data_IF_857762844424
#
_entry.id   IF_857762844424
#
_cell.length_a   1.000
_cell.length_b   1.000
_cell.length_c   1.000
_cell.angle_alpha   90.00
_cell.angle_beta   90.00
_cell.angle_gamma   90.00
#
_symmetry.space_group_name_H-M   'P 1'
#
loop_
_entity.id
_entity.type
_entity.pdbx_description
1 polymer ?
#
# COMPACT_ATOMS: atom_id res chain seq x y z
N UNK A 1 -52.19 9.04 28.45
CA UNK A 1 -50.59 8.47 28.99
C UNK A 1 -50.36 7.00 27.75
N UNK A 2 -49.63 7.15 26.69
CA UNK A 2 -48.89 5.95 26.36
C UNK A 2 -48.26 6.49 24.99
N UNK A 3 -47.20 6.98 24.94
CA UNK A 3 -45.95 7.54 23.54
C UNK A 3 -45.41 6.16 23.33
N UNK A 4 -45.77 5.45 21.91
CA UNK A 4 -44.90 4.75 21.38
C UNK A 4 -44.04 4.58 20.57
N UNK A 5 -42.37 4.65 21.23
CA UNK A 5 -41.41 4.80 20.60
C UNK A 5 -41.08 3.30 20.09
N UNK A 6 -41.48 3.42 18.73
CA UNK A 6 -40.38 2.00 17.73
C UNK A 6 -38.71 2.84 17.83
N UNK A 7 -37.77 1.78 18.55
CA UNK A 7 -36.55 1.55 18.08
C UNK A 7 -36.48 0.82 17.30
N UNK A 8 -35.70 1.36 15.94
CA UNK A 8 -35.58 0.28 15.24
C UNK A 8 -33.65 -0.18 15.93
N UNK A 9 -33.55 -1.14 16.12
CA UNK A 9 -32.68 -2.17 16.34
C UNK A 9 -31.90 -2.32 14.55
N UNK A 10 -31.13 -1.60 14.40
CA UNK A 10 -30.24 -1.69 13.34
C UNK A 10 -28.74 -3.06 13.44
N UNK A 11 -29.52 -4.13 13.44
CA UNK A 11 -28.05 -5.03 14.01
C UNK A 11 -27.28 -4.75 12.84
N UNK A 12 -26.17 -4.31 13.47
CA UNK A 12 -24.55 -4.02 12.28
C UNK A 12 -24.35 -5.40 12.31
N UNK A 13 -24.33 -6.29 11.07
CA UNK A 13 -24.03 -7.93 10.76
C UNK A 13 -22.44 -7.69 10.96
N UNK A 14 -21.76 -8.45 11.69
CA UNK A 14 -20.37 -8.12 12.24
C UNK A 14 -19.87 -9.08 11.20
N UNK A 15 -19.29 -9.10 10.10
CA UNK A 15 -18.87 -10.17 9.36
C UNK A 15 -17.66 -10.58 10.36
N UNK A 16 -17.78 -11.62 10.53
CA UNK A 16 -16.89 -12.53 11.16
C UNK A 16 -15.60 -12.88 10.05
N UNK A 17 -14.44 -11.96 10.90
CA UNK A 17 -13.04 -12.16 10.26
C UNK A 17 -12.86 -13.30 10.39
N UNK A 18 -12.51 -14.18 9.70
CA UNK A 18 -11.62 -15.83 9.45
C UNK A 18 -9.95 -15.70 10.07
N UNK A 19 -9.64 -15.92 10.45
CA UNK A 19 -8.58 -15.79 11.00
C UNK A 19 -7.78 -15.78 10.33
N UNK A 20 -6.25 -15.82 10.43
CA UNK A 20 -5.16 -16.16 9.17
C UNK A 20 -4.67 -17.75 9.12
N UNK A 21 -4.86 -17.79 7.75
CA UNK A 21 -4.58 -19.18 7.21
C UNK A 21 -2.99 -19.21 7.01
N UNK A 22 -2.45 -20.27 7.39
CA UNK A 22 -0.52 -19.97 7.19
C UNK A 22 -0.56 -21.72 6.94
N UNK A 23 0.38 -21.65 5.48
CA UNK A 23 0.44 -22.40 4.98
C UNK A 23 2.35 -22.76 4.74
N UNK A 24 3.16 -23.07 5.29
CA UNK A 24 4.56 -23.15 5.28
C UNK A 24 4.81 -24.37 4.38
N UNK A 25 5.96 -24.09 3.49
CA UNK A 25 6.70 -24.87 3.04
C UNK A 25 8.31 -24.33 3.06
N UNK A 26 9.50 -25.94 2.74
CA UNK A 26 10.45 -25.84 2.99
C UNK A 26 11.21 -24.09 2.72
N UNK A 27 10.86 -23.03 1.78
CA UNK A 27 11.28 -22.37 1.00
C UNK A 27 10.55 -20.81 1.35
N UNK A 28 9.08 -21.08 1.78
CA UNK A 28 8.02 -19.69 1.74
C UNK A 28 6.75 -20.24 3.08
N UNK A 29 6.61 -19.26 3.47
CA UNK A 29 5.63 -19.29 4.20
C UNK A 29 4.36 -17.98 3.94
N UNK A 30 3.07 -18.77 3.63
CA UNK A 30 2.01 -17.84 3.17
C UNK A 30 1.71 -17.45 4.40
N UNK A 31 1.36 -16.34 4.33
CA UNK A 31 0.29 -15.67 5.66
C UNK A 31 -1.40 -15.07 4.57
N UNK A 32 -2.88 -15.94 5.04
CA UNK A 32 -3.63 -15.09 4.07
C UNK A 32 -4.90 -14.96 4.99
N UNK A 33 -5.27 -13.65 4.69
CA UNK A 33 -6.90 -13.56 5.35
C UNK A 33 -7.62 -12.85 4.21
N UNK A 34 -9.15 -13.03 4.84
CA UNK A 34 -10.35 -12.78 3.79
C UNK A 34 -11.28 -12.32 4.62
N UNK A 35 -11.96 -11.01 3.62
CA UNK A 35 -13.05 -10.82 4.44
C UNK A 35 -13.88 -10.76 3.47
N UNK A 36 -14.94 -10.93 3.16
CA UNK A 36 -16.00 -10.32 1.84
C UNK A 36 -15.17 -10.83 0.58
N UNK A 37 -14.87 -9.94 -0.32
CA UNK A 37 -14.27 -9.62 -1.85
C UNK A 37 -13.00 -9.55 -1.30
N UNK A 38 -12.33 -9.11 -0.17
CA UNK A 38 -11.43 -8.50 -0.41
C UNK A 38 -10.27 -9.71 0.21
N UNK A 39 -9.21 -10.13 -0.17
CA UNK A 39 -7.97 -11.20 0.29
C UNK A 39 -6.89 -10.59 0.01
N UNK A 40 -5.82 -10.50 1.38
CA UNK A 40 -4.73 -10.02 1.52
C UNK A 40 -3.68 -11.39 1.72
N UNK A 41 -2.55 -11.70 0.89
CA UNK A 41 -1.48 -12.55 1.19
C UNK A 41 -0.45 -11.91 1.57
N UNK A 42 0.64 -12.42 2.70
CA UNK A 42 1.68 -12.27 2.48
C UNK A 42 2.71 -13.28 2.25
N UNK A 43 3.62 -13.53 1.50
CA UNK A 43 5.04 -14.57 1.07
C UNK A 43 6.21 -14.10 1.74
N UNK A 44 6.55 -14.67 2.77
CA UNK A 44 7.44 -14.59 3.76
C UNK A 44 8.44 -15.70 2.96
N UNK A 45 9.91 -15.07 2.48
CA UNK A 45 10.76 -15.80 1.62
C UNK A 45 11.99 -16.55 2.77
N UNK A 46 11.69 -17.62 3.09
CA UNK A 46 13.04 -18.50 3.60
C UNK A 46 14.10 -19.25 3.46
N UNK A 47 14.73 -18.66 1.99
CA UNK A 47 15.53 -18.98 1.03
C UNK A 47 16.53 -18.18 1.52
N UNK A 48 17.70 -18.65 1.54
CA UNK A 48 18.89 -17.29 2.24
C UNK A 48 19.55 -16.00 1.19
N UNK A 49 18.80 -16.06 -0.31
CA UNK A 49 18.53 -15.19 -0.96
C UNK A 49 17.72 -13.65 -0.98
N UNK A 50 16.56 -14.52 -0.80
CA UNK A 50 15.75 -13.40 -0.21
C UNK A 50 15.14 -13.39 1.26
N UNK A 51 16.38 -14.11 2.26
CA UNK A 51 15.39 -14.02 3.57
C UNK A 51 15.47 -12.56 4.11
N UNK A 52 14.35 -12.37 4.96
CA UNK A 52 13.89 -10.95 5.48
C UNK A 52 13.36 -10.45 4.50
N UNK A 53 12.85 -10.73 3.07
CA UNK A 53 11.97 -9.86 1.95
C UNK A 53 10.75 -11.05 2.34
N UNK A 54 9.33 -10.15 2.32
CA UNK A 54 7.96 -10.68 2.36
C UNK A 54 7.56 -9.46 1.08
N UNK A 55 6.55 -10.76 0.69
CA UNK A 55 5.93 -10.25 -0.92
C UNK A 55 4.69 -9.76 -0.40
N UNK A 56 4.09 -9.01 -0.71
CA UNK A 56 2.95 -8.48 -0.28
C UNK A 56 1.77 -8.84 -1.77
N UNK A 57 0.41 -8.76 -1.42
CA UNK A 57 -0.90 -9.18 -2.46
C UNK A 57 -1.53 -8.53 -2.02
N UNK A 58 -2.58 -7.88 -2.56
CA UNK A 58 -3.79 -7.79 -2.25
C UNK A 58 -4.81 -7.95 -3.79
N UNK A 59 -6.05 -8.51 -3.48
CA UNK A 59 -7.52 -9.05 -4.05
C UNK A 59 -8.33 -7.73 -3.18
N UNK A 60 -8.58 -6.21 -3.25
CA UNK A 60 -9.07 -5.59 -2.38
C UNK A 60 -9.73 -4.56 -3.08
N UNK A 61 -11.27 -4.26 -3.45
CA UNK A 61 -11.60 -3.00 -4.09
C UNK A 61 -11.46 -1.76 -3.15
N UNK A 62 -11.41 -2.26 -1.75
CA UNK A 62 -11.35 -1.39 -0.79
C UNK A 62 -10.23 -0.25 -1.11
N UNK A 63 -9.98 1.34 -0.69
CA UNK A 63 -9.27 1.88 -0.07
C UNK A 63 -8.06 1.17 0.90
N UNK A 64 -6.84 1.56 0.70
CA UNK A 64 -5.89 0.94 2.17
C UNK A 64 -5.98 1.30 3.11
N UNK A 65 -7.07 2.39 3.38
CA UNK A 65 -7.51 2.33 4.94
C UNK A 65 -8.55 1.23 5.39
N UNK A 66 -9.06 1.12 4.48
CA UNK A 66 -10.19 -0.12 4.78
C UNK A 66 -9.65 -1.35 4.68
N UNK A 67 -8.20 -1.85 4.48
CA UNK A 67 -7.53 -3.11 4.61
C UNK A 67 -7.06 -2.74 5.88
N UNK A 68 -6.29 -2.10 6.06
CA UNK A 68 -5.35 -2.42 7.80
C UNK A 68 -5.97 -3.32 8.24
N UNK A 69 -7.33 -3.26 9.06
CA UNK A 69 -7.53 -4.73 9.56
C UNK A 69 -7.27 -5.61 9.67
N UNK A 70 -7.41 -6.12 8.31
CA UNK A 70 -6.83 -7.24 7.55
C UNK A 70 -5.24 -7.64 7.52
N UNK A 71 -4.82 -6.73 7.32
CA UNK A 71 -3.39 -6.28 7.25
C UNK A 71 -2.58 -6.38 8.43
N UNK A 72 -3.48 -5.75 9.63
CA UNK A 72 -2.83 -5.55 11.01
C UNK A 72 -2.77 -7.25 11.80
N UNK A 73 -3.34 -8.12 11.30
CA UNK A 73 -3.72 -9.39 11.62
C UNK A 73 -3.07 -10.36 11.04
N UNK A 74 -2.49 -10.40 9.57
CA UNK A 74 -1.33 -10.65 8.97
C UNK A 74 0.05 -10.87 9.75
N UNK A 75 0.32 -9.13 9.78
CA UNK A 75 1.53 -8.50 10.03
C UNK A 75 1.28 -9.16 11.44
N UNK A 76 0.55 -9.14 12.31
CA UNK A 76 0.66 -9.52 13.74
C UNK A 76 1.23 -11.66 13.92
N UNK A 77 0.36 -11.83 12.93
CA UNK A 77 0.51 -13.55 12.96
C UNK A 77 2.08 -13.68 12.11
N UNK A 78 2.24 -13.07 11.11
CA UNK A 78 3.83 -13.03 10.51
C UNK A 78 4.76 -12.85 12.02
N UNK A 79 4.38 -11.54 12.85
CA UNK A 79 5.83 -11.69 13.95
C UNK A 79 5.72 -12.35 14.67
N UNK A 80 4.24 -13.29 14.83
CA UNK A 80 4.06 -14.14 16.29
C UNK A 80 4.41 -15.75 15.68
N UNK A 81 4.80 -15.60 14.40
CA UNK A 81 5.10 -17.45 13.83
C UNK A 81 6.34 -17.13 13.22
N UNK A 82 6.81 -16.70 12.25
CA UNK A 82 7.55 -16.50 11.21
C UNK A 82 8.95 -16.68 12.40
N UNK A 83 9.72 -17.59 11.83
CA UNK A 83 11.26 -17.91 12.14
C UNK A 83 12.09 -16.77 11.86
N UNK A 84 11.74 -16.25 10.90
CA UNK A 84 12.52 -15.04 10.26
C UNK A 84 11.96 -13.85 9.98
N UNK A 85 10.75 -13.78 11.00
CA UNK A 85 10.58 -12.23 11.69
C UNK A 85 11.12 -11.33 11.79
N UNK A 86 12.46 -11.68 12.90
CA UNK A 86 12.94 -10.81 13.42
C UNK A 86 14.43 -9.87 12.47
N UNK A 87 14.29 -10.83 10.64
CA UNK A 87 15.29 -10.48 9.90
C UNK A 87 14.53 -9.69 9.13
N UNK A 88 13.12 -9.56 9.21
CA UNK A 88 12.28 -8.77 8.45
C UNK A 88 12.92 -7.40 7.82
N UNK A 89 13.30 -7.21 6.69
CA UNK A 89 13.72 -5.89 5.80
C UNK A 89 13.24 -5.15 5.01
N UNK A 90 12.15 -6.00 4.46
CA UNK A 90 11.74 -5.22 2.85
C UNK A 90 10.58 -5.98 2.68
N UNK A 91 9.90 -5.04 2.83
CA UNK A 91 8.56 -5.56 2.45
C UNK A 91 8.19 -5.18 0.90
N UNK A 92 7.92 -6.34 -0.35
CA UNK A 92 7.97 -5.90 -1.72
C UNK A 92 5.92 -5.89 -2.06
N UNK A 93 5.81 -4.78 -2.57
CA UNK A 93 4.70 -4.10 -2.87
C UNK A 93 4.47 -4.73 -4.42
N UNK A 94 5.13 -4.80 -5.31
CA UNK A 94 4.86 -5.20 -6.30
C UNK A 94 4.39 -3.70 -7.09
N UNK A 95 3.51 -3.69 -8.43
CA UNK A 95 2.55 -2.54 -8.81
C UNK A 95 2.11 -1.73 -7.93
N UNK A 96 1.84 -0.45 -8.44
CA UNK A 96 0.63 0.58 -7.30
C UNK A 96 -0.24 0.27 -7.85
N UNK A 97 -0.89 0.02 -9.29
CA UNK A 97 -1.78 -1.00 -10.28
C UNK A 97 -1.69 -2.23 -9.82
N UNK A 98 -2.91 -2.68 -9.10
CA UNK A 98 -2.38 -4.18 -8.78
C UNK A 98 -3.13 -5.41 -10.34
N UNK A 99 -1.99 -5.94 -10.35
CA UNK A 99 -2.14 -7.06 -11.44
C UNK A 99 -3.45 -7.77 -11.91
N UNK A 100 -4.37 -7.62 -10.95
CA UNK A 100 -5.55 -8.83 -10.90
C UNK A 100 -6.35 -8.47 -10.00
N UNK A 101 -7.65 -8.18 -10.67
CA UNK A 101 -9.06 -8.03 -9.81
C UNK A 101 -9.38 -6.95 -9.12
N UNK A 102 -10.59 -6.39 -9.03
CA UNK A 102 -10.73 -4.79 -8.55
C UNK A 102 -9.73 -4.36 -7.48
N UNK A 103 -9.07 -2.85 -7.42
CA UNK A 103 -8.51 -2.32 -6.49
C UNK A 103 -8.64 -1.10 -6.54
N UNK A 104 -8.48 -0.73 -5.62
CA UNK A 104 -8.52 0.70 -4.94
C UNK A 104 -6.93 1.39 -5.86
N UNK A 105 -7.88 2.35 -6.49
CA UNK A 105 -6.65 3.26 -7.58
C UNK A 105 -6.22 4.38 -6.53
N UNK A 106 -6.06 4.12 -5.54
CA UNK A 106 -5.75 5.40 -4.39
C UNK A 106 -3.99 5.73 -4.74
N UNK A 107 -3.17 4.76 -4.29
CA UNK A 107 -2.09 5.29 -4.02
C UNK A 107 -1.02 5.73 -5.81
N UNK A 108 -1.99 5.22 -6.77
CA UNK A 108 -1.64 5.38 -7.80
C UNK A 108 -2.25 6.97 -8.23
N UNK A 109 -3.22 7.04 -8.02
CA UNK A 109 -4.20 8.52 -8.22
C UNK A 109 -3.26 9.70 -7.10
N UNK A 110 -2.40 9.60 -5.95
CA UNK A 110 -1.92 9.66 -4.73
C UNK A 110 -0.36 10.41 -5.87
N UNK A 111 -0.01 9.22 -6.37
CA UNK A 111 1.26 9.62 -6.63
C UNK A 111 1.47 10.54 -8.02
N UNK A 112 0.15 10.42 -8.61
CA UNK A 112 -0.03 11.18 -9.99
C UNK A 112 0.12 12.40 -9.79
N UNK A 113 -0.90 12.96 -8.68
CA UNK A 113 -1.52 14.49 -8.20
C UNK A 113 -0.21 15.00 -7.69
N UNK A 114 0.70 13.86 -6.76
CA UNK A 114 1.77 14.47 -6.74
C UNK A 114 3.08 14.97 -7.09
N UNK A 115 2.84 14.30 -8.23
CA UNK A 115 3.93 14.89 -9.61
C UNK A 115 3.59 16.42 -9.88
N UNK A 116 2.11 15.55 -10.43
CA UNK A 116 1.43 17.00 -10.82
C UNK A 116 2.13 18.69 -10.08
N UNK A 117 1.58 18.16 -8.32
CA UNK A 117 2.11 19.64 -8.04
C UNK A 117 3.49 19.38 -7.80
N UNK A 118 4.32 18.44 -7.99
CA UNK A 118 5.80 19.21 -7.96
C UNK A 118 6.35 19.87 -9.06
N UNK A 119 7.10 20.82 -8.49
CA UNK A 119 7.65 22.06 -9.14
C UNK A 119 9.06 21.34 -10.08
N UNK A 120 9.28 20.12 -9.60
CA UNK A 120 10.63 19.35 -10.22
C UNK A 120 10.08 18.78 -11.00
N UNK A 121 8.56 18.67 -11.45
CA UNK A 121 8.10 17.93 -12.67
C UNK A 121 7.99 18.49 -14.16
N UNK A 122 8.19 17.96 -15.10
CA UNK A 122 8.15 18.33 -16.30
C UNK A 122 6.88 17.71 -17.30
N UNK A 123 5.86 18.31 -16.74
CA UNK A 123 4.45 17.67 -16.84
C UNK A 123 3.79 17.47 -18.17
N UNK A 124 5.11 18.29 -19.10
CA UNK A 124 4.99 18.74 -21.08
C UNK A 124 5.67 16.96 -21.08
N UNK A 125 6.75 16.90 -20.79
CA UNK A 125 7.68 16.06 -20.89
C UNK A 125 7.48 14.56 -20.25
N UNK A 126 7.05 13.93 -19.26
CA UNK A 126 6.21 13.50 -18.33
C UNK A 126 7.88 12.93 -18.05
N UNK A 127 8.44 13.51 -17.23
CA UNK A 127 9.90 13.15 -16.96
C UNK A 127 10.35 14.31 -15.92
N UNK A 128 11.06 14.08 -14.69
CA UNK A 128 12.01 14.76 -13.77
C UNK A 128 12.43 15.92 -14.09
N UNK A 129 12.82 17.05 -14.53
CA UNK A 129 13.64 18.36 -14.65
C UNK A 129 14.92 17.70 -14.26
N UNK A 130 15.14 17.61 -13.00
CA UNK A 130 16.59 16.52 -12.86
C UNK A 130 16.59 15.10 -12.15
N UNK A 131 17.87 14.58 -12.01
CA UNK A 131 17.66 13.37 -11.65
C UNK A 131 17.18 12.33 -12.59
N UNK A 132 17.10 11.12 -12.41
CA UNK A 132 16.48 10.09 -12.71
C UNK A 132 15.15 9.49 -12.12
N UNK A 133 13.87 9.23 -13.41
CA UNK A 133 12.57 8.94 -12.15
C UNK A 133 12.26 8.32 -11.45
N UNK A 134 13.20 7.10 -11.26
CA UNK A 134 13.31 6.12 -9.57
C UNK A 134 13.55 7.15 -8.71
N UNK A 135 14.00 7.78 -8.66
CA UNK A 135 14.57 8.65 -7.67
C UNK A 135 13.80 9.75 -7.36
N UNK A 136 13.23 10.36 -8.55
CA UNK A 136 12.37 11.25 -8.31
C UNK A 136 10.70 10.80 -7.38
N UNK A 137 10.73 10.20 -8.25
CA UNK A 137 9.19 8.86 -7.70
C UNK A 137 9.26 8.78 -6.63
N UNK A 138 10.73 8.15 -5.60
CA UNK A 138 10.78 7.78 -4.26
C UNK A 138 10.58 8.71 -3.18
N UNK A 139 11.28 9.48 -4.12
CA UNK A 139 11.78 11.17 -3.16
C UNK A 139 10.26 11.63 -2.85
N UNK A 140 9.56 12.37 -3.87
CA UNK A 140 7.78 12.41 -3.84
C UNK A 140 6.91 11.60 -2.86
N UNK A 141 7.46 10.33 -3.34
CA UNK A 141 6.37 9.22 -2.44
C UNK A 141 6.41 9.25 -1.10
N UNK A 142 7.77 9.04 -0.38
CA UNK A 142 8.11 9.63 1.05
C UNK A 142 8.17 10.90 1.32
N UNK A 143 8.40 11.56 0.90
CA UNK A 143 7.63 13.42 1.13
C UNK A 143 6.42 13.43 1.19
N UNK A 144 5.45 13.33 0.43
CA UNK A 144 4.00 13.34 0.55
C UNK A 144 3.21 11.99 0.79
N UNK A 145 4.17 11.55 2.03
CA UNK A 145 3.48 10.21 2.90
C UNK A 145 2.28 9.39 1.75
N UNK A 146 2.65 9.05 0.72
CA UNK A 146 1.45 8.04 -0.43
C UNK A 146 1.19 7.10 0.32
N UNK A 147 1.24 6.18 1.35
CA UNK A 147 1.69 5.58 1.71
C UNK A 147 1.48 5.37 3.18
N UNK A 148 0.67 6.76 3.71
CA UNK A 148 0.51 6.81 5.21
C UNK A 148 -0.14 5.66 5.85
N UNK A 149 -0.89 5.17 5.52
CA UNK A 149 -1.57 3.91 6.39
C UNK A 149 -0.77 2.53 6.95
N UNK A 150 0.22 2.42 5.76
CA UNK A 150 1.47 1.72 5.77
C UNK A 150 2.33 2.46 7.21
N UNK A 151 2.48 3.24 7.08
CA UNK A 151 3.27 4.39 8.13
C UNK A 151 2.51 4.12 9.51
N UNK A 152 1.43 4.42 9.50
CA UNK A 152 0.44 3.89 10.71
C UNK A 152 0.97 2.18 10.98
N UNK A 153 0.34 1.30 10.58
CA UNK A 153 0.42 0.02 10.40
C UNK A 153 1.57 -0.67 11.17
N UNK A 154 2.50 -0.26 10.16
CA UNK A 154 4.25 -0.55 10.99
C UNK A 154 4.79 -0.36 12.44
N UNK A 155 4.18 1.75 12.76
CA UNK A 155 4.18 1.84 13.78
C UNK A 155 3.61 1.45 15.04
N UNK A 156 2.40 0.43 14.79
CA UNK A 156 1.68 -0.34 15.97
C UNK A 156 2.51 -1.35 16.42
N UNK A 157 3.61 -1.97 15.33
CA UNK A 157 4.33 -2.77 15.78
C UNK A 157 6.28 -1.91 16.23
N UNK A 158 6.12 -1.09 16.64
CA UNK A 158 7.28 -0.79 16.78
C UNK A 158 8.42 -0.86 15.81
N UNK A 159 8.00 -0.77 14.22
CA UNK A 159 8.66 -0.61 13.02
C UNK A 159 8.35 0.60 12.43
N UNK A 160 9.55 1.15 11.82
CA UNK A 160 9.32 2.01 10.65
C UNK A 160 9.41 1.25 9.60
N UNK A 161 8.89 2.11 8.42
CA UNK A 161 8.99 1.37 6.99
C UNK A 161 9.44 2.94 6.09
N UNK A 162 9.64 2.90 4.83
CA UNK A 162 9.96 4.01 3.83
C UNK A 162 10.24 3.02 3.14
N UNK A 163 9.70 3.91 1.75
CA UNK A 163 10.01 3.65 0.10
C UNK A 163 11.54 3.62 -0.18
N UNK A 164 12.04 2.53 -0.04
CA UNK A 164 13.85 2.27 -0.43
C UNK A 164 13.98 2.18 -1.80
N UNK A 165 13.31 1.62 -2.77
CA UNK A 165 13.16 1.71 -4.30
C UNK A 165 12.27 1.71 -5.03
N UNK A 166 12.26 2.58 -6.04
CA UNK A 166 10.91 1.77 -7.31
C UNK A 166 11.57 1.21 -8.81
N UNK A 167 10.97 0.67 -9.37
CA UNK A 167 11.24 0.36 -10.39
C UNK A 167 10.12 0.26 -11.86
N UNK A 168 10.54 0.47 -12.98
CA UNK A 168 9.62 0.20 -14.04
C UNK A 168 8.63 0.86 -13.58
N UNK A 169 8.96 2.37 -13.52
CA UNK A 169 7.89 3.73 -13.63
C UNK A 169 7.21 3.83 -14.80
N UNK A 170 6.14 3.83 -14.83
CA UNK A 170 4.85 3.99 -15.83
C UNK A 170 4.77 5.12 -15.82
N UNK A 171 4.46 5.87 -16.80
CA UNK A 171 3.65 7.38 -17.07
C UNK A 171 2.80 7.22 -17.95
N UNK A 172 1.76 7.74 -18.43
CA UNK A 172 0.74 8.55 -19.08
C UNK A 172 0.30 9.86 -19.43
N UNK A 173 -0.85 9.89 -20.46
CA UNK A 173 -1.31 11.05 -20.21
C UNK A 173 -2.51 11.30 -19.70
N UNK A 174 -2.70 12.66 -18.68
CA UNK A 174 -4.00 12.47 -18.01
C UNK A 174 -5.24 11.77 -17.97
N UNK A 175 -5.47 12.09 -19.09
CA UNK A 175 -7.12 11.65 -20.10
C UNK A 175 -6.56 9.80 -19.81
N UNK A 176 -5.75 9.30 -20.04
CA UNK A 176 -5.88 8.13 -20.54
C UNK A 176 -5.42 6.98 -19.12
N UNK A 177 -5.56 7.68 -18.18
CA UNK A 177 -5.68 7.32 -16.66
C UNK A 177 -6.91 6.76 -15.99
N UNK A 178 -7.17 5.94 -14.99
CA UNK A 178 -8.59 5.36 -15.17
C UNK A 178 -8.95 6.50 -14.01
N UNK A 179 -8.30 6.76 -13.53
CA UNK A 179 -9.05 8.09 -12.42
C UNK A 179 -9.12 9.75 -13.05
N UNK A 180 -8.53 9.80 -14.32
CA UNK A 180 -8.73 11.48 -14.80
C UNK A 180 -9.26 12.02 -14.30
N UNK A 181 -11.09 11.58 -14.02
CA UNK A 181 -12.22 12.58 -13.96
C UNK A 181 -11.67 13.28 -12.28
N UNK A 182 -11.03 12.69 -11.39
CA UNK A 182 -10.46 13.13 -9.76
C UNK A 182 -8.92 13.53 -10.20
N UNK A 183 -8.66 13.99 -11.11
CA UNK A 183 -6.98 14.52 -11.62
C UNK A 183 -8.09 15.86 -12.30
N UNK A 184 -8.84 15.85 -12.98
CA UNK A 184 -9.27 17.12 -13.21
C UNK A 184 -9.91 17.66 -12.50
N UNK A 185 -10.25 16.77 -11.52
CA UNK A 185 -11.12 17.97 -10.23
C UNK A 185 -10.30 18.98 -9.51
N UNK A 186 -8.67 18.19 -10.05
CA UNK A 186 -7.82 19.01 -9.10
C UNK A 186 -6.95 20.11 -10.38
N UNK A 187 -7.48 20.28 -11.20
CA UNK A 187 -7.43 21.42 -12.43
C UNK A 187 -6.11 20.55 -13.19
N UNK A 188 -5.93 19.27 -13.10
CA UNK A 188 -4.74 18.64 -14.27
C UNK A 188 -5.55 18.43 -15.44
N UNK A 189 -5.04 19.00 -16.42
CA UNK A 189 -5.47 19.03 -17.98
C UNK A 189 -5.00 17.87 -18.82
N UNK A 190 -6.20 17.15 -19.62
CA UNK A 190 -5.83 16.14 -20.41
C UNK A 190 -4.57 15.69 -20.63
N UNK A 191 -3.98 16.43 -21.31
CA UNK A 191 -2.35 16.21 -22.29
C UNK A 191 -1.20 16.08 -21.14
N UNK A 192 -1.46 16.29 -20.06
CA UNK A 192 -0.61 16.50 -19.15
C UNK A 192 0.26 14.56 -19.02
N UNK A 193 1.85 14.65 -18.81
CA UNK A 193 2.04 13.30 -18.59
C UNK A 193 2.05 13.11 -17.11
N UNK A 194 2.18 12.20 -16.38
CA UNK A 194 2.07 11.91 -15.02
C UNK A 194 2.61 10.40 -14.54
N UNK A 195 3.38 10.11 -13.82
CA UNK A 195 3.64 8.72 -13.32
C UNK A 195 2.29 8.42 -12.44
N UNK A 196 2.26 6.96 -12.47
CA UNK A 196 1.30 6.62 -11.84
C UNK A 196 1.36 5.33 -11.05
N UNK A 197 1.99 4.56 -11.54
CA UNK A 197 2.93 3.28 -11.47
C UNK A 197 3.76 2.73 -11.33
N UNK A 198 4.60 2.34 -10.53
CA UNK A 198 5.66 1.53 -10.50
C UNK A 198 5.64 0.44 -9.33
N UNK A 199 7.04 -0.44 -9.58
CA UNK A 199 7.55 -1.58 -8.87
C UNK A 199 8.08 -0.98 -7.10
N UNK A 200 7.13 -1.26 -6.43
CA UNK A 200 7.66 -0.49 -5.24
C UNK A 200 8.60 -1.70 -3.96
N UNK A 201 9.21 -1.45 -3.62
CA UNK A 201 10.24 -2.10 -2.71
C UNK A 201 10.52 -0.90 -1.12
N UNK A 202 9.87 -1.27 -0.23
CA UNK A 202 9.95 -0.57 1.03
C UNK A 202 11.13 -1.15 1.47
N UNK A 203 11.65 -0.52 2.60
CA UNK A 203 12.87 -0.80 3.62
C UNK A 203 11.74 -0.70 4.75
N UNK A 204 11.75 -1.94 5.47
CA UNK A 204 11.27 -2.06 7.24
C UNK A 204 12.59 -2.18 7.99
N UNK A 205 12.24 -1.00 9.20
CA UNK A 205 13.89 -0.67 10.80
C UNK A 205 12.28 -1.23 11.25
N UNK A 206 13.53 -1.34 12.62
CA UNK A 206 13.14 -1.10 13.97
C UNK A 206 12.59 0.52 14.17
N UNK A 207 11.40 0.70 15.09
CA UNK A 207 10.96 2.41 15.38
C UNK A 207 12.52 2.64 15.73
N UNK A 208 13.08 4.08 15.74
CA UNK A 208 14.02 4.51 16.36
C UNK A 208 13.49 5.27 18.14
N UNK A 209 14.03 5.27 18.99
CA UNK A 209 13.38 5.66 19.94
C UNK A 209 13.65 7.15 20.03
N UNK A 210 13.35 7.94 18.96
CA UNK A 210 13.68 9.31 18.60
C UNK A 210 12.06 10.04 19.18
N UNK A 211 11.20 9.44 18.67
CA UNK A 211 9.49 9.49 19.22
C UNK A 211 9.03 9.70 20.07
N UNK A 212 10.03 9.65 21.07
CA UNK A 212 9.76 9.51 23.12
C UNK A 212 10.02 10.64 23.47
N UNK A 213 9.48 11.85 22.65
CA UNK A 213 9.94 13.24 23.41
C UNK A 213 8.61 14.24 23.27
#
# INVERSE_FOLDING_TARGET
>A
MLCSCLAFAGIAAGQETAGVSVEASPNTTIYRISSGDCSITWIAYGSELNRGVVKHSSRCPDPLSAQLPLMTEVLREFIARDEHAAVFRTLFWGGLVPETGPSALEMPFRLALAAYRSPEWDAKKGRPKKGDINGFVKDIANRELLYRELKELFGRFQKNITLASVEKVRVMKAKDLPFYDRLKAEGVRATVKLPFDCMVWFSVSAAKDEDRR
#
